data_IF_907249001658
#
_entry.id   IF_907249001658
#
_cell.length_a   1.000
_cell.length_b   1.000
_cell.length_c   1.000
_cell.angle_alpha   90.00
_cell.angle_beta   90.00
_cell.angle_gamma   90.00
#
_symmetry.space_group_name_H-M   'P 1'
#
loop_
_entity.id
_entity.type
_entity.pdbx_description
1 polymer ?
#
# COMPACT_ATOMS: atom_id res chain seq x y z
N UNK A 1 -0.73 29.36 -5.92
CA UNK A 1 -1.39 28.58 -5.34
C UNK A 1 -1.45 27.21 -5.61
N UNK A 2 -0.49 26.24 -4.67
CA UNK A 2 -0.31 25.17 -4.50
C UNK A 2 -1.23 23.75 -5.46
N UNK A 3 -1.23 22.90 -6.47
CA UNK A 3 -1.92 22.74 -6.83
C UNK A 3 -3.01 21.47 -5.82
N UNK A 4 -2.70 21.37 -4.83
CA UNK A 4 -2.66 20.22 -3.65
C UNK A 4 -3.97 20.80 -3.22
N UNK A 5 -4.49 22.06 -3.45
CA UNK A 5 -5.99 22.53 -2.17
C UNK A 5 -7.60 22.52 -2.90
N UNK A 6 -7.28 21.09 -4.11
CA UNK A 6 -8.46 20.91 -4.29
C UNK A 6 -9.49 19.69 -3.62
N UNK A 7 -8.85 19.47 -3.09
CA UNK A 7 -10.02 18.66 -1.41
C UNK A 7 -9.80 17.67 -1.99
N UNK A 8 -9.41 16.73 -2.89
CA UNK A 8 -9.45 15.00 -2.62
C UNK A 8 -8.23 14.82 -1.85
N UNK A 9 -7.06 15.58 -1.97
CA UNK A 9 -5.93 14.63 -0.85
C UNK A 9 -6.11 15.22 0.83
N UNK A 10 -6.23 14.40 1.46
CA UNK A 10 -5.78 14.31 2.84
C UNK A 10 -4.34 15.68 3.28
N UNK A 11 -5.00 16.42 4.26
CA UNK A 11 -4.10 17.18 4.88
C UNK A 11 -2.55 16.28 5.65
N UNK A 12 -1.31 15.99 4.90
CA UNK A 12 -0.01 15.31 5.50
C UNK A 12 -0.16 13.71 4.86
N UNK A 13 0.53 13.37 4.79
CA UNK A 13 0.94 12.10 4.78
C UNK A 13 1.13 11.32 6.12
N UNK A 14 1.22 9.86 5.97
CA UNK A 14 1.52 8.74 7.16
C UNK A 14 3.19 8.44 6.89
N UNK A 15 4.21 9.06 7.33
CA UNK A 15 5.62 8.83 7.32
C UNK A 15 6.43 7.48 8.49
N UNK A 16 6.95 6.70 8.08
CA UNK A 16 7.36 5.50 8.61
C UNK A 16 8.81 5.20 7.82
N UNK A 17 9.77 5.67 8.65
CA UNK A 17 11.46 4.99 8.55
C UNK A 17 11.32 3.15 8.75
N UNK A 18 11.71 2.49 7.51
CA UNK A 18 12.00 1.61 7.85
C UNK A 18 13.73 1.15 8.50
N UNK A 19 13.88 0.57 9.07
CA UNK A 19 14.92 0.58 10.45
C UNK A 19 15.51 -0.69 9.59
N UNK A 20 15.22 -1.57 9.30
CA UNK A 20 15.87 -3.21 9.11
C UNK A 20 15.10 -4.00 7.80
N UNK A 21 15.41 -5.20 7.30
CA UNK A 21 15.04 -5.99 6.30
C UNK A 21 13.52 -6.69 7.11
N UNK A 22 13.49 -7.08 8.66
CA UNK A 22 11.91 -7.72 8.63
C UNK A 22 10.80 -6.59 8.80
N UNK A 23 11.35 -5.15 9.27
CA UNK A 23 10.82 -4.09 9.00
C UNK A 23 9.91 -4.07 7.56
N UNK A 24 11.45 -4.22 6.73
CA UNK A 24 10.78 -3.93 5.48
C UNK A 24 10.09 -4.96 4.98
N UNK A 25 9.95 -6.33 5.03
CA UNK A 25 9.24 -7.40 4.90
C UNK A 25 7.83 -7.57 5.47
N UNK A 26 7.75 -6.66 6.84
CA UNK A 26 6.66 -7.02 7.15
C UNK A 26 5.53 -5.40 6.76
N UNK A 27 6.29 -4.59 6.34
CA UNK A 27 5.67 -3.57 5.38
C UNK A 27 4.96 -3.67 4.02
N UNK A 28 6.25 -4.45 3.32
CA UNK A 28 5.53 -5.07 1.77
C UNK A 28 4.47 -6.16 1.93
N UNK A 29 4.44 -6.89 3.11
CA UNK A 29 3.41 -7.96 3.27
C UNK A 29 1.95 -7.28 3.70
N UNK A 30 1.71 -6.15 4.45
CA UNK A 30 1.31 -5.16 5.13
C UNK A 30 0.41 -4.73 3.62
N UNK A 31 0.98 -4.55 3.13
CA UNK A 31 0.53 -3.22 1.51
C UNK A 31 -0.03 -4.23 0.66
N UNK A 32 0.35 -5.53 0.42
CA UNK A 32 -0.36 -6.46 -0.45
C UNK A 32 -1.64 -7.16 -0.15
N UNK A 33 -1.35 -7.30 1.60
CA UNK A 33 -2.56 -7.90 2.41
C UNK A 33 -4.00 -7.17 2.23
N UNK A 34 -3.47 -5.36 2.20
CA UNK A 34 -4.42 -4.29 2.95
C UNK A 34 -5.97 -4.55 1.66
N UNK A 35 -5.82 -5.06 0.20
CA UNK A 35 -6.96 -4.94 -0.50
C UNK A 35 -8.11 -6.40 -0.18
N UNK A 36 -7.60 -7.22 0.50
CA UNK A 36 -7.90 -8.91 1.21
C UNK A 36 -8.83 -8.17 2.42
N UNK A 37 -7.61 -7.54 2.74
CA UNK A 37 -8.23 -6.96 5.07
C UNK A 37 -9.50 -5.52 4.44
N UNK A 38 -9.47 -4.95 3.20
CA UNK A 38 -10.42 -4.09 3.62
C UNK A 38 -11.41 -4.60 2.71
N UNK A 39 -11.78 -5.85 2.40
CA UNK A 39 -12.74 -6.87 1.78
C UNK A 39 -13.23 -6.10 0.20
N UNK A 40 -12.10 -5.78 -0.23
CA UNK A 40 -12.28 -5.29 -1.87
C UNK A 40 -12.16 -6.37 -2.64
N UNK A 41 -11.35 -7.74 -2.20
CA UNK A 41 -11.10 -8.94 -3.16
C UNK A 41 -11.49 -9.67 -2.15
N UNK A 42 -11.57 -11.34 -2.82
CA UNK A 42 -11.83 -12.43 -2.00
C UNK A 42 -10.42 -13.11 -1.85
N UNK A 43 -9.22 -12.98 -2.97
CA UNK A 43 -7.79 -13.38 -2.92
C UNK A 43 -6.47 -11.99 -3.06
N UNK A 44 -5.54 -11.79 -2.48
CA UNK A 44 -4.53 -11.23 -2.62
C UNK A 44 -4.20 -10.97 -4.23
N UNK A 45 -4.06 -11.90 -4.71
CA UNK A 45 -3.61 -11.74 -6.28
C UNK A 45 -4.68 -11.52 -7.23
N UNK A 46 -6.18 -11.47 -6.72
CA UNK A 46 -7.37 -11.07 -7.36
C UNK A 46 -7.11 -9.26 -8.09
N UNK A 47 -6.30 -8.49 -6.95
CA UNK A 47 -6.27 -7.32 -6.92
C UNK A 47 -4.92 -6.67 -8.03
N UNK A 48 -5.26 -6.12 -9.00
CA UNK A 48 -4.97 -6.05 -10.30
C UNK A 48 -4.02 -4.77 -10.50
N UNK A 49 -4.45 -3.87 -9.01
CA UNK A 49 -3.67 -2.41 -8.85
C UNK A 49 -2.38 -2.16 -7.94
N UNK A 50 -1.90 -3.23 -7.90
CA UNK A 50 -0.65 -3.75 -6.93
C UNK A 50 1.03 -4.54 -7.58
N UNK A 51 1.60 -4.24 -6.88
CA UNK A 51 3.13 -4.62 -7.52
C UNK A 51 2.80 -6.59 -7.06
N UNK A 52 2.34 -6.43 -6.37
CA UNK A 52 2.28 -7.99 -5.92
C UNK A 52 2.52 -9.39 -7.03
N UNK A 53 1.82 -9.24 -7.93
CA UNK A 53 2.27 -9.87 -9.40
C UNK A 53 3.77 -10.11 -9.91
N UNK A 54 4.40 -8.87 -9.40
CA UNK A 54 5.61 -9.03 -10.06
C UNK A 54 6.56 -9.51 -8.78
N UNK A 55 6.16 -9.62 -7.93
CA UNK A 55 6.92 -9.77 -6.84
C UNK A 55 6.54 -11.39 -6.09
N UNK A 56 5.94 -12.28 -6.68
CA UNK A 56 5.88 -13.87 -6.57
C UNK A 56 6.04 -14.01 -8.11
N UNK A 57 6.26 -13.60 -9.07
CA UNK A 57 6.62 -14.27 -10.40
C UNK A 57 7.76 -14.74 -10.61
#
# INVERSE_FOLDING_TARGET
KICWERGIWQRHDWEHVIRDGLDYQRHVEYVHVKPFMHGHVKRVEDWPYSTFHQCVA
#
